data_IF_846421511044
#
_entry.id   IF_846421511044
#
_cell.length_a   1.000
_cell.length_b   1.000
_cell.length_c   1.000
_cell.angle_alpha   90.00
_cell.angle_beta   90.00
_cell.angle_gamma   90.00
#
_symmetry.space_group_name_H-M   'P 1'
#
loop_
_entity.id
_entity.type
_entity.pdbx_description
1 polymer ?
#
# COMPACT_ATOMS: atom_id res chain seq x y z
N UNK A 1 -15.06 8.63 -7.00
CA UNK A 1 -13.19 8.13 -7.43
C UNK A 1 -13.51 6.61 -7.16
N UNK A 2 -13.43 5.98 -8.85
CA UNK A 2 -13.11 4.43 -8.51
C UNK A 2 -11.46 4.17 -7.84
N UNK A 3 -11.56 3.10 -7.53
CA UNK A 3 -10.34 2.07 -6.81
C UNK A 3 -9.04 2.75 -8.08
N UNK A 4 -9.38 2.34 -8.99
CA UNK A 4 -8.20 3.06 -10.48
C UNK A 4 -7.72 3.94 -9.83
N UNK A 5 -8.75 5.53 -10.23
CA UNK A 5 -8.75 6.89 -10.01
C UNK A 5 -7.80 7.23 -8.52
N UNK A 6 -8.03 5.76 -7.57
CA UNK A 6 -7.00 5.85 -6.00
C UNK A 6 -6.21 5.95 -6.39
N UNK A 7 -6.15 4.57 -6.86
CA UNK A 7 -4.34 3.64 -6.93
C UNK A 7 -3.46 4.92 -7.70
N UNK A 8 -4.28 5.45 -8.87
CA UNK A 8 -3.49 6.15 -10.44
C UNK A 8 -2.81 7.37 -9.56
N UNK A 9 -3.83 8.10 -8.54
CA UNK A 9 -3.02 9.14 -7.47
C UNK A 9 -1.88 9.02 -6.72
N UNK A 10 -1.80 7.96 -6.18
CA UNK A 10 -1.47 7.65 -5.18
C UNK A 10 -0.01 7.11 -6.07
N UNK A 11 -0.27 6.59 -6.72
CA UNK A 11 1.08 6.39 -8.00
C UNK A 11 1.89 7.33 -8.60
N UNK A 12 1.31 8.55 -8.68
CA UNK A 12 1.47 9.65 -9.07
C UNK A 12 2.02 10.36 -8.15
N UNK A 13 1.68 10.45 -6.90
CA UNK A 13 2.54 11.17 -5.80
C UNK A 13 3.37 10.59 -5.33
N UNK A 14 3.83 9.08 -5.73
CA UNK A 14 5.32 8.50 -5.12
C UNK A 14 6.13 8.42 -6.39
N UNK A 15 5.89 8.68 -7.52
CA UNK A 15 6.56 9.04 -8.78
C UNK A 15 6.94 10.25 -8.99
N UNK A 16 6.17 11.46 -8.21
CA UNK A 16 6.93 12.69 -8.23
C UNK A 16 8.14 12.57 -6.30
N UNK A 17 8.41 11.46 -5.91
CA UNK A 17 9.71 11.58 -5.24
C UNK A 17 10.23 10.08 -5.73
N UNK A 18 10.73 10.31 -7.05
CA UNK A 18 11.61 9.11 -7.63
C UNK A 18 10.58 7.96 -7.39
N UNK A 19 9.79 7.50 -6.45
CA UNK A 19 9.79 6.25 -5.82
C UNK A 19 8.80 5.44 -6.74
N UNK A 20 8.63 4.27 -7.06
CA UNK A 20 8.11 3.45 -7.95
C UNK A 20 7.30 2.00 -6.94
N UNK A 21 5.89 2.16 -6.48
CA UNK A 21 5.27 1.01 -6.00
C UNK A 21 5.78 -0.11 -7.02
N UNK A 22 6.02 -1.04 -6.29
CA UNK A 22 5.71 -2.55 -6.94
C UNK A 22 4.30 -3.30 -7.10
N UNK A 23 4.42 -3.51 -8.16
CA UNK A 23 3.00 -4.99 -8.07
C UNK A 23 2.27 -5.24 -6.94
N UNK A 24 3.06 -5.83 -6.04
CA UNK A 24 2.32 -6.38 -4.44
C UNK A 24 1.98 -5.23 -3.43
N UNK A 25 2.54 -3.81 -3.71
CA UNK A 25 2.14 -2.69 -2.93
C UNK A 25 0.73 -2.15 -3.65
N UNK A 26 0.86 -1.84 -4.75
CA UNK A 26 -0.45 -1.84 -5.49
C UNK A 26 -1.49 -2.68 -5.08
N UNK A 27 -1.34 -3.81 -4.89
CA UNK A 27 -2.51 -4.80 -4.59
C UNK A 27 -2.89 -4.49 -3.45
N UNK A 28 -2.09 -4.31 -2.54
CA UNK A 28 -2.57 -3.84 -1.23
C UNK A 28 -2.98 -2.73 -1.35
N UNK A 29 -2.79 -1.77 -2.12
CA UNK A 29 -3.16 -0.58 -1.95
C UNK A 29 -5.04 -0.48 -2.23
N UNK A 30 -5.12 -1.49 -3.25
CA UNK A 30 -6.84 -2.19 -3.90
C UNK A 30 -7.45 -2.48 -2.46
N UNK A 31 -6.60 -3.29 -2.06
CA UNK A 31 -7.78 -4.55 -1.52
C UNK A 31 -7.81 -3.79 -0.36
N UNK A 32 -6.76 -2.69 0.51
CA UNK A 32 -7.56 -1.60 1.62
C UNK A 32 -8.84 -0.58 1.11
N UNK A 33 -8.39 0.07 -0.13
CA UNK A 33 -9.56 0.66 -0.99
C UNK A 33 -10.83 -0.13 -1.06
N UNK A 34 -10.66 -1.26 -1.37
CA UNK A 34 -11.77 -2.45 -1.38
C UNK A 34 -12.45 -2.58 -0.20
N UNK A 35 -11.37 -2.12 0.86
CA UNK A 35 -12.08 -2.69 2.39
C UNK A 35 -11.29 -4.56 3.06
N UNK A 36 -11.13 -4.70 1.92
CA UNK A 36 -10.95 -6.49 2.11
C UNK A 36 -10.31 -7.02 3.05
N UNK A 37 -9.09 -5.82 3.05
CA UNK A 37 -8.08 -5.82 4.69
C UNK A 37 -8.11 -4.43 5.17
N UNK A 38 -8.07 -4.73 6.63
CA UNK A 38 -7.53 -3.34 7.38
C UNK A 38 -6.01 -2.64 7.41
N UNK A 39 -5.92 -1.31 7.61
CA UNK A 39 -4.91 -0.62 7.08
C UNK A 39 -4.10 -1.14 8.49
N UNK A 40 -4.10 -1.12 9.39
CA UNK A 40 -3.37 -1.48 10.44
C UNK A 40 -2.71 -2.93 10.77
N UNK A 41 -3.58 -3.85 9.56
CA UNK A 41 -3.06 -5.14 9.79
C UNK A 41 -1.84 -5.64 9.01
N UNK A 42 -2.51 -4.63 7.96
CA UNK A 42 -1.24 -4.62 6.47
C UNK A 42 0.51 -3.35 7.28
N UNK A 43 0.31 -2.79 8.00
CA UNK A 43 0.94 -2.21 8.93
C UNK A 43 2.04 -2.90 9.59
N UNK A 44 1.22 -3.86 10.67
CA UNK A 44 1.44 -4.68 11.82
C UNK A 44 2.13 -6.22 10.52
N UNK A 45 1.85 -6.70 9.69
CA UNK A 45 2.35 -7.41 8.80
C UNK A 45 3.92 -7.06 8.27
N UNK A 46 3.73 -5.81 7.50
CA UNK A 46 5.19 -5.23 7.39
C UNK A 46 6.25 -4.96 8.47
N UNK A 47 5.57 -4.38 9.16
CA UNK A 47 6.48 -3.73 10.59
C UNK A 47 6.81 -5.12 11.46
N UNK A 48 6.42 -5.89 11.87
CA UNK A 48 6.64 -7.26 12.54
C UNK A 48 7.91 -8.17 11.72
N UNK A 49 8.49 -7.74 10.26
CA UNK A 49 9.29 -8.07 9.05
C UNK A 49 10.37 -7.70 9.74
N UNK A 50 10.71 -6.27 10.21
CA UNK A 50 11.19 -5.68 10.34
C UNK A 50 11.83 -5.08 11.79
N UNK A 51 10.79 -5.51 12.76
CA UNK A 51 11.27 -5.92 14.18
C UNK A 51 11.19 -7.13 14.72
N UNK A 52 11.63 -8.17 14.50
CA UNK A 52 12.34 -8.95 14.98
C UNK A 52 12.54 -8.27 16.80
N UNK A 53 11.17 -8.35 17.57
CA UNK A 53 11.59 -8.58 19.18
C UNK A 53 11.97 -9.73 19.38
N UNK A 54 13.49 -10.53 19.34
CA UNK A 54 14.10 -11.29 20.09
C UNK A 54 13.89 -11.41 21.35
#
# INVERSE_FOLDING_TARGET
MSTDEKIASVSASFAMEDMILTAKELERGRMIIENEVDVEDVVREITSRYVSVG
#
